data_IF_958915702498
#
_entry.id   IF_958915702498
#
_cell.length_a   1.000
_cell.length_b   1.000
_cell.length_c   1.000
_cell.angle_alpha   90.00
_cell.angle_beta   90.00
_cell.angle_gamma   90.00
#
_symmetry.space_group_name_H-M   'P 1'
#
loop_
_entity.id
_entity.type
_entity.pdbx_description
1 polymer ?
#
# COMPACT_ATOMS: atom_id res chain seq x y z
N UNK A 1 -9.41 19.81 -13.95
CA UNK A 1 -8.70 18.44 -13.05
C UNK A 1 -9.69 18.53 -11.86
N UNK A 2 -10.22 17.45 -11.69
CA UNK A 2 -11.23 16.83 -10.34
C UNK A 2 -10.02 17.18 -8.95
N UNK A 3 -11.01 18.14 -7.99
CA UNK A 3 -10.27 18.06 -6.92
C UNK A 3 -10.01 16.91 -5.65
N UNK A 4 -11.09 16.26 -6.09
CA UNK A 4 -11.15 14.60 -5.36
C UNK A 4 -10.89 13.53 -6.50
N UNK A 5 -10.13 12.64 -5.51
CA UNK A 5 -9.79 11.31 -6.22
C UNK A 5 -11.04 10.62 -6.89
N UNK A 6 -12.11 10.66 -5.78
CA UNK A 6 -13.68 10.08 -6.18
C UNK A 6 -14.31 10.39 -5.39
N UNK A 7 -16.02 10.63 -5.60
CA UNK A 7 -17.09 10.81 -5.06
C UNK A 7 -17.07 10.39 -3.36
N UNK A 8 -16.36 9.18 -2.75
CA UNK A 8 -16.01 8.42 -1.60
C UNK A 8 -15.54 9.75 -0.72
N UNK A 9 -14.64 10.91 -0.95
CA UNK A 9 -14.26 11.78 -0.50
C UNK A 9 -14.89 13.38 0.21
N UNK A 10 -15.98 12.99 -0.63
CA UNK A 10 -16.77 14.02 -0.41
C UNK A 10 -18.34 13.59 0.50
N UNK A 11 -18.29 13.02 1.05
CA UNK A 11 -19.46 12.02 1.64
C UNK A 11 -19.22 12.84 3.10
N UNK A 12 -20.42 12.63 3.48
CA UNK A 12 -20.43 13.71 5.03
C UNK A 12 -20.43 12.68 6.26
N UNK A 13 -19.67 13.12 7.56
CA UNK A 13 -19.70 11.62 7.89
C UNK A 13 -20.87 10.70 8.81
N UNK A 14 -22.03 11.16 8.54
CA UNK A 14 -23.23 10.15 8.70
C UNK A 14 -23.15 9.19 7.47
N UNK A 15 -22.84 9.59 6.46
CA UNK A 15 -22.89 8.99 5.16
C UNK A 15 -21.85 7.72 5.13
N UNK A 16 -20.77 8.50 5.52
CA UNK A 16 -19.66 7.28 5.68
C UNK A 16 -19.78 6.46 6.77
N UNK A 17 -20.18 6.61 8.00
CA UNK A 17 -20.41 5.82 8.98
C UNK A 17 -21.42 4.62 8.97
N UNK A 18 -22.55 5.14 8.23
CA UNK A 18 -23.65 4.47 7.69
C UNK A 18 -23.05 3.32 6.65
N UNK A 19 -22.45 3.60 5.48
CA UNK A 19 -21.75 2.93 4.77
C UNK A 19 -20.66 1.95 5.34
N UNK A 20 -19.85 2.33 6.81
CA UNK A 20 -18.71 1.11 7.82
C UNK A 20 -20.30 0.19 8.12
N UNK A 21 -20.88 0.58 8.90
CA UNK A 21 -21.79 -0.43 9.59
C UNK A 21 -22.07 -1.56 8.81
N UNK A 22 -22.95 -1.12 7.48
CA UNK A 22 -23.00 -1.73 6.67
C UNK A 22 -22.55 -2.86 5.64
N UNK A 23 -20.73 -2.39 5.96
CA UNK A 23 -20.36 -3.41 5.65
C UNK A 23 -19.53 -4.49 6.59
N UNK A 24 -19.59 -4.02 7.91
CA UNK A 24 -19.14 -4.95 8.98
C UNK A 24 -19.69 -5.93 8.84
N UNK A 25 -20.58 -6.51 8.76
CA UNK A 25 -21.11 -7.75 9.22
C UNK A 25 -20.39 -8.86 8.18
N UNK A 26 -20.45 -8.03 7.09
CA UNK A 26 -19.92 -8.40 5.62
C UNK A 26 -18.62 -9.38 5.98
N UNK A 27 -17.84 -7.95 6.40
CA UNK A 27 -16.16 -8.20 6.34
C UNK A 27 -15.95 -9.74 7.32
N UNK A 28 -16.76 -9.46 8.57
CA UNK A 28 -16.55 -10.62 9.37
C UNK A 28 -17.03 -11.86 9.25
N UNK A 29 -18.19 -11.91 8.04
CA UNK A 29 -18.14 -13.15 7.80
C UNK A 29 -17.31 -13.21 6.89
N UNK A 30 -16.91 -12.59 5.99
CA UNK A 30 -15.72 -13.30 4.59
C UNK A 30 -14.58 -13.49 5.80
N UNK A 31 -14.36 -13.04 6.77
CA UNK A 31 -12.94 -13.35 7.88
C UNK A 31 -12.94 -14.61 8.14
N UNK A 32 -14.55 -15.00 8.28
CA UNK A 32 -14.32 -16.14 9.18
C UNK A 32 -14.51 -17.09 8.03
N UNK A 33 -14.89 -17.38 6.77
CA UNK A 33 -14.66 -18.47 5.72
C UNK A 33 -13.95 -18.18 4.97
N UNK A 34 -13.16 -17.22 4.96
CA UNK A 34 -11.49 -17.19 3.73
C UNK A 34 -10.70 -17.22 4.30
N UNK A 35 -10.39 -17.38 5.52
CA UNK A 35 -8.91 -18.09 6.10
C UNK A 35 -9.10 -18.38 7.81
N UNK A 36 -8.32 -19.91 7.53
CA UNK A 36 -8.73 -21.04 8.81
C UNK A 36 -7.91 -20.21 10.17
N UNK A 37 -7.09 -18.71 10.48
CA UNK A 37 -6.84 -18.17 11.58
C UNK A 37 -8.58 -17.55 12.44
N UNK A 38 -8.74 -16.83 11.00
CA UNK A 38 -10.48 -16.34 11.23
C UNK A 38 -11.39 -17.27 11.86
N UNK A 39 -11.25 -17.92 10.96
CA UNK A 39 -12.43 -19.10 11.21
C UNK A 39 -12.44 -19.71 13.09
N UNK A 40 -11.13 -19.51 13.06
CA UNK A 40 -11.16 -19.96 14.61
C UNK A 40 -11.05 -18.82 15.63
N UNK A 41 -9.94 -17.73 14.98
CA UNK A 41 -10.02 -16.57 15.98
C UNK A 41 -11.62 -16.11 16.44
N UNK A 42 -12.80 -16.13 15.43
CA UNK A 42 -13.88 -15.67 15.47
C UNK A 42 -14.81 -16.94 15.54
N UNK A 43 -14.50 -17.79 16.21
CA UNK A 43 -15.48 -19.00 16.49
C UNK A 43 -16.98 -18.68 17.08
N UNK A 44 -17.92 -18.63 17.25
CA UNK A 44 -19.34 -18.07 18.15
C UNK A 44 -19.01 -16.66 17.85
N UNK A 45 -18.60 -15.68 17.21
CA UNK A 45 -18.75 -14.38 16.69
C UNK A 45 -20.28 -14.68 15.89
N UNK A 46 -21.21 -13.89 15.73
CA UNK A 46 -22.35 -13.54 14.95
C UNK A 46 -21.96 -12.10 14.45
N UNK A 47 -21.57 -12.75 13.21
CA UNK A 47 -21.04 -11.68 12.18
C UNK A 47 -22.07 -10.60 11.77
N UNK A 48 -23.51 -11.20 11.78
CA UNK A 48 -24.47 -10.15 12.01
C UNK A 48 -24.73 -9.34 13.00
N UNK A 49 -24.50 -9.45 14.10
CA UNK A 49 -24.43 -8.47 15.25
C UNK A 49 -23.30 -7.54 15.17
N UNK A 50 -22.41 -7.44 14.34
CA UNK A 50 -21.00 -6.70 14.00
C UNK A 50 -21.06 -5.22 13.13
N UNK A 51 -22.94 -4.60 13.64
CA UNK A 51 -22.88 -3.20 12.96
C UNK A 51 -21.94 -1.79 13.26
N UNK A 52 -21.40 -1.82 14.56
CA UNK A 52 -21.20 -0.68 15.03
C UNK A 52 -19.19 -0.93 15.49
N UNK A 53 -19.07 0.64 15.88
CA UNK A 53 -17.76 0.49 16.51
C UNK A 53 -17.44 -0.06 17.44
N UNK A 54 -18.12 -0.01 18.24
CA UNK A 54 -18.34 -0.75 19.81
C UNK A 54 -18.61 -2.15 19.39
N UNK A 55 -19.21 -2.62 18.81
CA UNK A 55 -19.46 -4.19 18.68
C UNK A 55 -18.70 -4.79 18.12
N UNK A 56 -17.31 -3.78 16.79
CA UNK A 56 -16.32 -4.34 16.27
C UNK A 56 -15.01 -4.59 17.15
N UNK A 57 -15.34 -3.62 18.59
CA UNK A 57 -13.89 -3.13 19.39
C UNK A 57 -14.16 -4.66 20.55
N UNK A 58 -15.23 -5.79 20.27
CA UNK A 58 -15.02 -6.50 21.23
C UNK A 58 -14.75 -7.61 20.55
N UNK A 59 -14.23 -7.78 19.56
CA UNK A 59 -13.73 -8.83 18.87
C UNK A 59 -12.06 -8.87 19.31
N UNK A 60 -11.64 -10.33 18.99
CA UNK A 60 -10.30 -10.82 19.50
C UNK A 60 -9.46 -9.85 17.98
N UNK A 61 -8.21 -9.62 18.89
CA UNK A 61 -7.29 -9.01 17.95
C UNK A 61 -5.72 -9.65 17.37
N UNK A 62 -5.61 -10.15 16.38
CA UNK A 62 -4.36 -10.62 15.74
C UNK A 62 -2.94 -10.01 16.24
N UNK A 63 -2.24 -10.44 17.06
CA UNK A 63 -0.83 -9.56 17.31
C UNK A 63 -0.17 -9.58 16.49
N UNK A 64 0.39 -8.60 15.82
CA UNK A 64 1.39 -9.16 14.85
C UNK A 64 3.04 -9.20 15.55
N UNK A 65 2.85 -9.78 17.09
CA UNK A 65 4.26 -10.29 17.84
C UNK A 65 3.93 -11.66 17.70
N UNK A 66 2.85 -11.75 17.47
CA UNK A 66 2.57 -13.80 17.45
C UNK A 66 2.53 -14.31 15.97
N UNK A 67 2.42 -13.83 14.98
CA UNK A 67 2.87 -14.11 13.47
C UNK A 67 3.87 -14.30 13.03
N UNK A 68 4.88 -13.98 13.68
CA UNK A 68 6.43 -15.02 13.49
C UNK A 68 6.19 -16.14 13.34
N UNK A 69 6.11 -16.95 15.00
CA UNK A 69 5.22 -18.42 15.62
C UNK A 69 4.51 -18.69 14.81
N UNK A 70 3.42 -18.03 15.20
CA UNK A 70 2.52 -18.64 14.01
C UNK A 70 2.56 -18.80 12.38
N UNK A 71 3.46 -18.16 11.85
CA UNK A 71 3.68 -18.68 10.61
C UNK A 71 4.64 -19.74 10.17
N UNK A 72 5.43 -19.60 11.54
CA UNK A 72 6.72 -21.29 11.09
C UNK A 72 6.17 -22.11 11.91
N UNK A 73 5.22 -22.44 12.36
CA UNK A 73 3.82 -23.89 12.89
C UNK A 73 3.11 -23.86 11.15
N UNK A 74 2.69 -23.06 10.81
CA UNK A 74 1.81 -23.21 9.76
C UNK A 74 2.07 -22.08 8.72
N UNK A 75 3.23 -22.64 7.73
CA UNK A 75 3.40 -22.23 6.38
C UNK A 75 2.52 -21.91 5.35
N UNK A 76 2.63 -21.16 4.36
CA UNK A 76 2.84 -19.72 4.59
C UNK A 76 3.01 -18.61 5.79
N UNK A 77 1.54 -19.24 5.92
CA UNK A 77 1.11 -17.42 6.12
C UNK A 77 0.20 -17.89 7.70
N UNK A 78 0.38 -18.67 8.28
CA UNK A 78 -0.45 -18.85 9.60
C UNK A 78 -1.69 -19.42 9.69
N UNK A 79 -1.85 -19.65 8.64
CA UNK A 79 -3.31 -19.90 8.12
C UNK A 79 -4.05 -18.64 8.01
N UNK A 80 -3.93 -17.32 7.90
CA UNK A 80 -4.20 -16.10 7.83
C UNK A 80 -4.89 -16.24 6.24
N UNK A 81 -4.18 -16.40 5.56
CA UNK A 81 -4.57 -16.03 3.87
C UNK A 81 -4.34 -17.26 3.22
N UNK A 82 -5.28 -17.67 2.31
CA UNK A 82 -4.58 -18.81 0.98
C UNK A 82 -3.66 -18.45 0.13
N UNK A 83 -2.90 -19.19 -0.38
CA UNK A 83 -1.96 -18.54 -1.41
C UNK A 83 -2.80 -18.24 -3.15
N UNK A 84 -4.01 -18.96 -2.88
CA UNK A 84 -4.52 -19.01 -4.14
C UNK A 84 -5.07 -17.68 -4.44
N UNK A 85 -5.14 -16.87 -5.41
CA UNK A 85 -5.04 -15.46 -5.87
C UNK A 85 -4.36 -14.33 -5.53
N UNK A 86 -3.04 -14.51 -4.78
CA UNK A 86 -2.05 -13.32 -4.46
C UNK A 86 -1.59 -13.51 -6.19
N UNK A 87 -0.69 -11.98 -6.39
CA UNK A 87 0.26 -11.71 -7.30
C UNK A 87 1.39 -12.25 -6.76
N UNK A 88 1.77 -11.24 -5.68
CA UNK A 88 3.47 -11.82 -4.96
C UNK A 88 3.11 -12.13 -3.55
N UNK A 89 4.34 -12.76 -2.94
CA UNK A 89 4.64 -12.67 -1.81
C UNK A 89 5.25 -11.81 -1.00
N UNK A 90 5.51 -11.31 0.22
CA UNK A 90 6.62 -10.07 0.37
C UNK A 90 7.01 -10.78 2.02
N UNK A 91 8.06 -10.22 2.28
CA UNK A 91 8.78 -10.81 3.75
C UNK A 91 8.87 -9.12 4.58
N UNK A 92 8.24 -8.55 5.20
CA UNK A 92 8.56 -7.71 6.12
C UNK A 92 9.51 -8.05 7.55
N UNK A 93 10.12 -6.71 7.53
CA UNK A 93 11.23 -6.73 8.46
C UNK A 93 10.63 -8.00 9.98
N UNK A 94 10.88 -9.17 10.06
CA UNK A 94 10.60 -9.79 11.94
C UNK A 94 11.24 -11.52 11.56
N UNK A 95 11.12 -12.54 9.97
CA UNK A 95 10.70 -11.91 8.81
C UNK A 95 8.92 -12.25 9.24
N UNK A 96 7.99 -11.83 8.80
CA UNK A 96 6.74 -11.83 8.66
C UNK A 96 6.52 -12.05 6.91
N UNK A 97 5.45 -12.96 6.19
CA UNK A 97 5.17 -13.29 4.96
C UNK A 97 3.58 -12.57 5.26
N UNK A 98 3.68 -12.03 3.84
CA UNK A 98 2.34 -11.33 3.44
C UNK A 98 2.55 -11.23 1.71
N UNK A 99 1.03 -11.46 1.44
CA UNK A 99 0.44 -11.78 0.55
C UNK A 99 -0.08 -10.69 -0.21
N UNK A 100 -0.14 -10.32 -1.29
CA UNK A 100 -0.61 -9.24 -2.34
C UNK A 100 -1.43 -9.79 -2.89
N UNK A 101 -2.99 -9.30 -3.05
CA UNK A 101 -3.98 -9.36 -3.82
C UNK A 101 -3.89 -9.32 -5.24
N UNK A 102 -3.83 -9.97 -6.06
CA UNK A 102 -4.15 -10.01 -7.81
C UNK A 102 -5.43 -8.68 -8.39
N UNK A 103 -5.05 -7.93 -7.89
CA UNK A 103 -6.11 -6.55 -8.16
C UNK A 103 -5.15 -5.26 -8.38
N UNK A 104 -5.70 -4.13 -8.94
CA UNK A 104 -5.34 -3.15 -9.76
C UNK A 104 -4.17 -2.21 -8.66
N UNK A 105 -5.09 -1.78 -7.31
CA UNK A 105 -4.18 -0.90 -6.57
C UNK A 105 -4.79 -1.64 -5.14
N UNK A 106 -3.96 -3.04 -4.80
CA UNK A 106 -4.41 -3.60 -3.95
C UNK A 106 -4.64 -3.06 -2.41
N UNK A 107 -3.06 -2.05 -2.35
CA UNK A 107 -2.97 -1.56 -1.14
C UNK A 107 -3.86 0.08 -1.18
N UNK A 108 -4.77 0.39 -1.89
CA UNK A 108 -5.09 1.91 -2.32
C UNK A 108 -4.54 3.21 -2.23
N UNK A 109 -3.01 3.11 -2.52
CA UNK A 109 -2.19 4.10 -3.11
C UNK A 109 -2.52 5.14 -4.04
N UNK A 110 -3.27 4.79 -4.43
CA UNK A 110 -3.68 5.68 -5.54
C UNK A 110 -4.51 6.56 -5.16
N UNK A 111 -5.40 6.95 -4.04
CA UNK A 111 -5.93 7.70 -3.43
C UNK A 111 -4.63 8.71 -2.82
N UNK A 112 -3.59 8.29 -1.75
CA UNK A 112 -2.67 9.19 -1.31
C UNK A 112 -1.78 9.67 -2.34
N UNK A 113 -1.23 8.83 -3.48
CA UNK A 113 -1.05 9.51 -4.38
C UNK A 113 -1.31 10.88 -5.54
N UNK A 114 -2.96 10.90 -5.33
CA UNK A 114 -3.73 11.96 -5.86
C UNK A 114 -3.97 13.06 -4.86
N UNK A 115 -3.96 12.24 -3.61
CA UNK A 115 -3.68 13.41 -2.66
C UNK A 115 -2.72 14.04 -2.66
N UNK A 116 -1.50 13.78 -3.13
CA UNK A 116 -0.47 14.26 -2.82
C UNK A 116 -0.02 15.34 -4.22
N UNK A 117 -0.71 15.15 -5.29
CA UNK A 117 -0.90 15.95 -6.32
C UNK A 117 -0.71 15.15 -7.81
N UNK A 118 -0.21 13.76 -7.38
CA UNK A 118 0.33 13.06 -8.73
C UNK A 118 -1.14 13.06 -9.54
N UNK A 119 -1.20 13.14 -11.01
CA UNK A 119 -2.23 13.02 -12.05
C UNK A 119 -1.75 12.29 -13.22
N UNK A 120 -3.17 11.86 -13.83
CA UNK A 120 -2.88 10.85 -14.83
C UNK A 120 -1.57 11.78 -16.00
N UNK A 121 -0.46 10.62 -16.35
CA UNK A 121 0.34 11.06 -17.42
C UNK A 121 1.17 11.85 -16.84
N UNK A 122 1.55 12.33 -15.29
CA UNK A 122 2.65 11.83 -14.70
C UNK A 122 3.72 11.09 -14.50
N UNK A 123 5.30 11.25 -14.85
CA UNK A 123 5.55 10.46 -14.55
C UNK A 123 6.15 10.36 -12.80
N UNK A 124 6.35 9.61 -12.32
CA UNK A 124 6.37 8.48 -10.58
C UNK A 124 7.85 8.11 -10.68
N UNK A 125 8.97 8.65 -9.88
CA UNK A 125 10.16 8.16 -9.88
C UNK A 125 10.02 7.76 -8.91
N UNK A 126 10.09 6.29 -8.69
CA UNK A 126 9.96 5.27 -7.40
C UNK A 126 10.84 4.73 -7.10
N UNK A 127 12.03 5.18 -5.85
CA UNK A 127 13.06 4.70 -5.52
C UNK A 127 12.85 3.85 -3.95
N UNK A 128 11.42 3.67 -3.60
CA UNK A 128 11.40 2.36 -2.62
C UNK A 128 11.84 0.87 -3.39
N UNK A 129 12.50 -0.02 -2.45
CA UNK A 129 12.62 -1.27 -2.91
C UNK A 129 11.54 -1.92 -3.46
N UNK A 130 12.13 -2.82 -4.58
CA UNK A 130 11.34 -3.78 -5.62
C UNK A 130 11.53 -5.09 -4.90
N UNK A 131 12.45 -4.91 -4.04
CA UNK A 131 12.81 -6.88 -3.25
C UNK A 131 12.84 -6.79 -1.84
N UNK A 132 11.58 -7.90 -1.82
CA UNK A 132 11.62 -8.43 -0.57
C UNK A 132 9.98 -8.02 0.21
N UNK A 133 9.92 -6.37 0.39
CA UNK A 133 9.42 -5.73 0.87
C UNK A 133 8.37 -5.31 -0.28
N UNK A 134 7.01 -5.08 0.65
CA UNK A 134 6.01 -4.35 -0.74
C UNK A 134 6.32 -2.70 -1.20
N UNK A 135 6.86 -2.29 -0.56
CA UNK A 135 6.88 -1.03 -0.73
C UNK A 135 7.16 -0.17 -2.18
N UNK A 136 7.96 -0.66 -2.70
CA UNK A 136 8.08 -0.53 -4.13
C UNK A 136 6.88 -0.33 -4.95
N UNK A 137 6.04 -1.96 -5.00
CA UNK A 137 4.96 -2.07 -5.49
C UNK A 137 4.26 -1.71 -5.39
N UNK A 138 4.02 -0.73 -3.78
CA UNK A 138 2.99 -0.39 -3.15
C UNK A 138 2.17 0.59 -3.89
N UNK A 139 3.09 1.94 -4.04
CA UNK A 139 3.29 3.19 -5.34
C UNK A 139 3.59 2.78 -6.40
N UNK A 140 4.38 1.65 -7.14
CA UNK A 140 3.48 1.77 -8.49
C UNK A 140 2.76 1.03 -8.86
N UNK A 141 1.91 0.13 -8.29
CA UNK A 141 0.69 -0.24 -8.43
C UNK A 141 -0.64 1.12 -8.53
N UNK A 142 -0.05 1.67 -6.77
CA UNK A 142 -1.19 2.96 -7.01
C UNK A 142 -0.99 4.03 -7.61
N UNK A 143 -0.10 4.42 -8.45
CA UNK A 143 0.73 5.05 -9.89
C UNK A 143 -0.33 4.83 -11.00
N UNK A 144 0.11 3.48 -11.19
CA UNK A 144 -0.22 2.92 -12.49
C UNK A 144 -2.08 3.43 -12.66
N UNK A 145 -2.97 2.72 -11.06
CA UNK A 145 -3.65 3.31 -11.15
C UNK A 145 -4.15 4.53 -11.60
N UNK A 146 -3.78 5.52 -11.09
CA UNK A 146 -3.77 7.23 -11.27
C UNK A 146 -3.54 7.23 -13.19
N UNK A 147 -3.25 5.85 -13.88
CA UNK A 147 -2.85 6.54 -15.39
C UNK A 147 -1.37 7.00 -15.15
N UNK A 148 -0.18 6.88 -14.59
CA UNK A 148 0.89 7.43 -14.09
C UNK A 148 1.71 6.11 -14.62
N UNK A 149 2.52 6.45 -15.42
CA UNK A 149 4.22 5.67 -15.58
C UNK A 149 4.96 5.85 -14.59
N UNK A 150 5.58 4.99 -14.35
CA UNK A 150 6.69 4.76 -13.04
C UNK A 150 7.55 4.55 -13.60
N UNK A 151 9.05 5.35 -13.01
CA UNK A 151 10.17 4.49 -13.64
C UNK A 151 10.95 4.31 -11.98
N UNK A 152 10.97 2.57 -12.16
CA UNK A 152 11.45 1.63 -10.75
C UNK A 152 12.80 1.81 -10.74
N UNK A 153 13.60 2.65 -9.84
CA UNK A 153 14.47 3.29 -10.01
C UNK A 153 14.96 2.60 -8.50
N UNK A 154 14.45 2.28 -7.69
CA UNK A 154 14.41 1.41 -6.41
C UNK A 154 15.55 1.89 -5.44
N UNK A 155 16.28 1.55 -5.08
CA UNK A 155 17.53 2.09 -3.60
C UNK A 155 18.50 2.12 -4.41
N UNK A 156 19.53 3.05 -4.03
CA UNK A 156 21.00 3.44 -4.32
C UNK A 156 21.11 3.61 -5.95
N UNK A 157 21.70 3.27 -6.01
CA UNK A 157 22.43 3.78 -7.42
C UNK A 157 22.14 6.15 -7.73
N UNK A 158 22.80 6.60 -6.50
CA UNK A 158 22.44 7.75 -6.81
C UNK A 158 22.58 8.95 -7.91
N UNK A 159 23.69 8.28 -8.13
CA UNK A 159 24.49 9.32 -9.87
C UNK A 159 23.48 8.55 -10.91
N UNK A 160 22.93 7.65 -11.14
CA UNK A 160 22.18 6.92 -11.89
C UNK A 160 21.05 7.51 -12.07
N UNK A 161 20.32 7.23 -11.11
CA UNK A 161 19.00 7.95 -10.28
C UNK A 161 18.74 9.79 -10.77
N UNK A 162 19.89 10.54 -10.28
CA UNK A 162 20.02 11.65 -10.60
C UNK A 162 20.39 11.99 -12.36
N UNK A 163 21.10 11.30 -12.96
CA UNK A 163 20.72 11.09 -14.71
C UNK A 163 19.62 10.78 -15.46
N UNK A 164 19.06 9.52 -14.17
CA UNK A 164 17.83 9.65 -14.82
C UNK A 164 16.80 10.61 -14.38
N UNK A 165 16.54 10.97 -13.65
CA UNK A 165 15.50 11.93 -13.24
C UNK A 165 16.11 13.35 -13.77
N UNK A 166 17.14 13.71 -14.52
CA UNK A 166 17.76 15.00 -15.64
C UNK A 166 16.94 14.83 -16.84
N UNK A 167 17.22 13.48 -17.32
CA UNK A 167 16.92 13.02 -18.62
C UNK A 167 15.35 12.62 -18.81
N UNK A 168 14.83 12.02 -18.06
CA UNK A 168 13.42 11.48 -17.85
C UNK A 168 12.23 12.79 -17.30
N UNK A 169 12.95 13.73 -16.84
CA UNK A 169 12.23 14.96 -16.03
C UNK A 169 10.71 14.26 -15.47
N UNK A 170 10.61 13.42 -14.79
CA UNK A 170 9.82 13.09 -13.94
C UNK A 170 9.25 14.11 -12.82
N UNK A 171 7.56 14.10 -12.87
CA UNK A 171 7.25 15.02 -12.25
C UNK A 171 7.48 14.88 -10.30
N UNK A 172 7.22 13.66 -9.81
CA UNK A 172 6.86 13.14 -8.77
C UNK A 172 7.89 12.27 -8.25
N UNK A 173 8.26 12.18 -6.83
CA UNK A 173 9.41 11.49 -6.64
C UNK A 173 8.37 10.71 -5.32
N UNK A 174 8.70 9.18 -5.24
CA UNK A 174 8.05 8.56 -3.74
C UNK A 174 9.62 7.48 -3.17
N UNK A 175 10.15 7.86 -2.65
CA UNK A 175 11.48 7.09 -1.53
C UNK A 175 11.27 7.88 -0.17
N UNK A 176 12.43 8.33 0.64
CA UNK A 176 12.61 9.21 1.27
C UNK A 176 13.46 10.31 1.45
N UNK A 177 13.22 10.77 2.33
CA UNK A 177 13.49 12.35 2.16
C UNK A 177 14.69 12.60 2.14
N UNK A 178 15.65 11.64 2.97
CA UNK A 178 17.14 11.80 2.90
C UNK A 178 17.72 11.30 1.25
N UNK A 179 17.08 9.94 0.99
CA UNK A 179 17.77 9.68 -0.38
C UNK A 179 17.16 10.81 -1.86
N UNK A 180 16.62 11.38 -1.36
CA UNK A 180 16.22 12.59 -2.30
C UNK A 180 16.73 13.29 -2.42
N UNK A 181 17.28 14.01 -1.01
CA UNK A 181 18.57 14.78 -0.88
C UNK A 181 19.78 14.40 -1.71
N UNK A 182 20.28 13.14 -1.21
CA UNK A 182 21.32 12.66 -1.79
C UNK A 182 21.38 12.50 -3.53
N UNK A 183 20.23 12.38 -3.57
CA UNK A 183 19.94 12.43 -5.51
C UNK A 183 19.85 13.93 -6.31
N UNK A 184 19.40 15.15 -5.37
CA UNK A 184 19.41 16.38 -5.74
C UNK A 184 21.02 16.68 -5.29
N UNK A 185 21.83 16.61 -4.02
CA UNK A 185 23.30 17.02 -4.03
C UNK A 185 23.79 16.37 -5.49
N UNK A 186 23.64 15.03 -5.70
CA UNK A 186 24.25 14.32 -6.71
C UNK A 186 24.08 15.38 -8.27
N UNK A 187 22.59 15.96 -8.34
CA UNK A 187 22.47 16.67 -9.56
C UNK A 187 23.28 17.78 -9.36
N UNK A 188 23.28 18.50 -8.32
CA UNK A 188 24.46 19.56 -8.39
C UNK A 188 25.50 19.66 -8.28
N UNK A 189 26.28 18.30 -8.02
CA UNK A 189 27.64 17.70 -8.40
C UNK A 189 28.27 18.10 -9.78
N UNK A 190 26.85 17.37 -10.33
CA UNK A 190 26.99 17.09 -11.73
C UNK A 190 26.63 17.67 -12.59
N UNK A 191 25.93 19.23 -12.60
CA UNK A 191 25.50 20.27 -13.43
C UNK A 191 23.95 19.38 -13.91
N UNK A 192 23.21 19.11 -13.45
CA UNK A 192 22.15 18.31 -13.97
C UNK A 192 20.58 19.15 -13.40
N UNK A 193 19.86 19.27 -14.62
CA UNK A 193 19.07 19.42 -14.05
C UNK A 193 17.93 19.09 -13.70
N UNK A 194 17.23 19.40 -12.36
CA UNK A 194 16.03 18.10 -11.19
C UNK A 194 14.99 19.11 -10.94
N UNK A 195 14.87 20.39 -11.99
CA UNK A 195 13.57 20.85 -11.47
C UNK A 195 12.49 20.66 -11.62
N UNK A 196 12.29 19.65 -12.78
CA UNK A 196 10.82 18.59 -12.81
C UNK A 196 10.47 18.07 -11.67
N UNK A 197 11.26 17.74 -10.24
CA UNK A 197 10.56 17.10 -9.22
C UNK A 197 10.21 18.43 -8.37
N UNK A 198 8.74 18.21 -8.44
CA UNK A 198 7.80 19.04 -8.01
C UNK A 198 6.84 18.54 -6.90
N UNK A 199 6.74 17.17 -6.48
CA UNK A 199 5.73 16.63 -6.14
C UNK A 199 6.36 15.38 -5.03
N UNK A 200 6.46 14.88 -4.14
CA UNK A 200 6.83 13.99 -3.33
C UNK A 200 6.20 13.63 -2.31
#
# INVERSE_FOLDING_TARGET
>A
MTEHYDALETRSTDARMAAIAAALPRAVAAAQRGAPHFTRLLDGVDAGAVTDAAALARLPVTRKSALIAQQAEDPPFGGLAPLIHMARVFASPGPIYEGQANTPDPWRFARALFASGLRAGDLLHNCFAYSFTPAGFMLDLGARALGCPVFPGGTGHTEMQARAAAHLRPRSYSGTPDFLKAILEKGDELGLDLASLRVG
#
